data_IF_437307225566
#
_entry.id   IF_437307225566
#
_cell.length_a   1.000
_cell.length_b   1.000
_cell.length_c   1.000
_cell.angle_alpha   90.00
_cell.angle_beta   90.00
_cell.angle_gamma   90.00
#
_symmetry.space_group_name_H-M   'P 1'
#
loop_
_entity.id
_entity.type
_entity.pdbx_description
1 polymer ?
#
# COMPACT_ATOMS: atom_id res chain seq x y z
N UNK A 1 -4.51 -13.23 -48.35
CA UNK A 1 -4.56 -13.34 -46.99
C UNK A 1 -4.29 -12.06 -46.27
N UNK A 2 -5.48 -10.88 -45.85
CA UNK A 2 -5.19 -9.90 -45.37
C UNK A 2 -4.02 -9.80 -44.65
N UNK A 3 -2.87 -9.08 -44.61
CA UNK A 3 -1.91 -9.19 -44.42
C UNK A 3 -1.94 -8.26 -42.73
N UNK A 4 -2.71 -7.52 -42.41
CA UNK A 4 -3.24 -6.72 -41.28
C UNK A 4 -3.59 -8.36 -40.20
N UNK A 5 -4.22 -8.51 -40.50
CA UNK A 5 -4.72 -9.96 -39.23
C UNK A 5 -3.25 -10.60 -38.94
N UNK A 6 -2.83 -11.02 -39.47
CA UNK A 6 -1.23 -11.47 -38.92
C UNK A 6 -0.16 -10.49 -38.44
N UNK A 7 -0.39 -9.60 -38.86
CA UNK A 7 0.46 -8.61 -38.25
C UNK A 7 -0.20 -7.79 -36.83
N UNK A 8 -1.37 -8.19 -36.59
CA UNK A 8 -2.22 -7.99 -35.06
C UNK A 8 -1.88 -8.92 -34.78
N UNK A 9 -2.15 -10.20 -34.62
CA UNK A 9 -1.60 -11.68 -33.82
C UNK A 9 -0.13 -11.83 -33.31
N UNK A 10 0.41 -11.33 -34.01
CA UNK A 10 2.06 -10.82 -33.78
C UNK A 10 2.37 -9.67 -33.21
N UNK A 11 1.32 -8.92 -33.01
CA UNK A 11 1.96 -7.54 -31.87
C UNK A 11 0.93 -8.34 -30.44
N UNK A 12 -0.25 -8.68 -30.51
CA UNK A 12 -0.65 -9.55 -29.11
C UNK A 12 0.56 -10.24 -29.00
N UNK A 13 1.29 -11.09 -29.84
CA UNK A 13 2.57 -12.00 -28.98
C UNK A 13 3.47 -11.31 -28.71
N UNK A 14 4.15 -10.38 -29.31
CA UNK A 14 4.97 -9.94 -28.56
C UNK A 14 4.32 -9.29 -26.83
N UNK A 15 3.14 -8.43 -26.93
CA UNK A 15 2.78 -7.48 -25.84
C UNK A 15 2.42 -8.47 -24.51
N UNK A 16 1.97 -9.77 -24.98
CA UNK A 16 1.80 -10.99 -23.75
C UNK A 16 3.60 -11.66 -23.38
N UNK A 17 3.70 -11.69 -24.18
CA UNK A 17 5.02 -12.16 -24.01
C UNK A 17 6.28 -11.19 -23.17
N UNK A 18 5.95 -10.25 -23.65
CA UNK A 18 6.99 -9.51 -23.05
C UNK A 18 6.13 -9.22 -21.05
N UNK A 19 4.76 -9.18 -20.98
CA UNK A 19 4.41 -8.38 -20.25
C UNK A 19 4.51 -9.86 -18.90
N UNK A 20 4.09 -11.23 -19.53
CA UNK A 20 5.00 -12.36 -18.51
C UNK A 20 6.22 -12.49 -18.10
N UNK A 21 7.37 -12.18 -19.24
CA UNK A 21 8.46 -13.13 -19.50
C UNK A 21 9.39 -11.62 -18.36
N UNK A 22 8.92 -10.35 -18.75
CA UNK A 22 9.64 -9.25 -18.26
C UNK A 22 8.77 -8.44 -16.64
N UNK A 23 7.98 -9.69 -16.22
CA UNK A 23 6.78 -9.12 -14.83
C UNK A 23 7.58 -8.89 -13.42
N UNK A 24 8.80 -9.44 -13.96
CA UNK A 24 9.95 -9.19 -12.24
C UNK A 24 10.57 -8.16 -12.86
N UNK A 25 10.85 -7.32 -13.78
CA UNK A 25 11.35 -6.30 -14.20
C UNK A 25 10.46 -4.91 -13.94
N UNK A 26 9.04 -5.62 -13.81
CA UNK A 26 8.13 -4.16 -14.41
C UNK A 26 7.61 -4.33 -12.62
N UNK A 27 8.14 -5.17 -11.63
CA UNK A 27 7.41 -4.63 -9.93
C UNK A 27 7.86 -3.38 -9.25
N UNK A 28 9.32 -2.64 -9.86
CA UNK A 28 9.79 -1.76 -9.15
C UNK A 28 9.53 -1.90 -8.04
N UNK A 29 9.89 -2.92 -7.52
CA UNK A 29 9.83 -3.64 -5.85
C UNK A 29 11.29 -4.08 -5.69
N UNK A 30 12.05 -3.24 -4.42
CA UNK A 30 13.34 -4.47 -4.39
C UNK A 30 13.06 -5.60 -3.41
N UNK A 31 11.92 -5.79 -3.26
CA UNK A 31 11.38 -6.81 -2.25
C UNK A 31 9.98 -7.46 -2.91
N UNK A 32 10.29 -8.41 -3.68
CA UNK A 32 8.46 -8.98 -4.41
C UNK A 32 7.44 -9.41 -2.83
N UNK A 33 6.27 -9.45 -3.26
CA UNK A 33 6.11 -10.24 -2.17
C UNK A 33 5.79 -11.47 -2.44
N UNK A 34 5.45 -12.57 -1.28
CA UNK A 34 5.58 -14.09 -1.68
C UNK A 34 4.70 -14.37 -2.48
N UNK A 35 3.49 -13.71 -3.00
CA UNK A 35 2.56 -13.59 -4.21
C UNK A 35 3.28 -13.65 -5.68
N UNK A 36 4.25 -12.62 -5.65
CA UNK A 36 5.05 -12.33 -6.40
C UNK A 36 5.89 -13.13 -6.87
N UNK A 37 6.82 -13.73 -6.38
CA UNK A 37 7.44 -14.76 -5.93
C UNK A 37 7.38 -15.99 -6.87
N UNK A 38 6.02 -16.27 -6.84
CA UNK A 38 5.38 -17.39 -7.16
C UNK A 38 5.08 -17.38 -8.68
N UNK A 39 4.52 -16.23 -9.16
CA UNK A 39 4.13 -15.47 -10.89
C UNK A 39 5.77 -15.66 -11.26
N UNK A 40 6.58 -15.09 -10.20
CA UNK A 40 8.22 -14.92 -11.08
C UNK A 40 8.72 -16.13 -11.58
N UNK A 41 8.67 -17.15 -10.40
CA UNK A 41 9.13 -18.32 -10.45
C UNK A 41 8.09 -19.22 -11.71
N UNK A 42 6.92 -19.01 -11.84
CA UNK A 42 6.04 -19.70 -13.02
C UNK A 42 6.53 -19.26 -13.96
N UNK A 43 6.24 -17.98 -14.43
CA UNK A 43 6.82 -17.18 -15.38
C UNK A 43 7.97 -17.73 -16.78
N UNK A 44 8.33 -18.67 -16.33
CA UNK A 44 9.70 -19.39 -17.40
C UNK A 44 9.26 -19.10 -18.78
N UNK A 45 10.56 -19.01 -19.73
CA UNK A 45 10.22 -18.76 -21.26
C UNK A 45 9.11 -19.51 -21.97
N UNK A 46 9.75 -20.75 -21.50
CA UNK A 46 8.57 -21.99 -21.92
C UNK A 46 7.13 -21.63 -21.90
N UNK A 47 6.56 -21.13 -20.35
CA UNK A 47 4.88 -21.39 -20.13
C UNK A 47 5.15 -19.68 -20.95
N UNK A 48 5.36 -18.49 -21.03
CA UNK A 48 5.48 -17.29 -21.10
C UNK A 48 5.24 -17.51 -22.61
N UNK A 49 5.91 -18.28 -23.70
CA UNK A 49 5.91 -18.64 -25.15
C UNK A 49 4.90 -18.92 -25.20
N UNK A 50 4.54 -19.97 -24.58
CA UNK A 50 3.26 -20.83 -25.21
C UNK A 50 2.28 -19.94 -24.51
N UNK A 51 1.77 -19.24 -23.82
CA UNK A 51 0.68 -19.02 -23.51
C UNK A 51 0.64 -17.80 -24.84
N UNK A 52 1.43 -17.10 -25.05
CA UNK A 52 1.49 -16.17 -26.13
C UNK A 52 1.03 -16.30 -27.56
N UNK A 53 1.51 -17.92 -27.71
CA UNK A 53 1.21 -18.30 -29.10
C UNK A 53 -0.38 -18.28 -28.77
N UNK A 54 -0.59 -19.59 -27.93
CA UNK A 54 -2.11 -19.54 -27.53
C UNK A 54 -3.02 -18.26 -27.94
N UNK A 55 -3.15 -17.44 -27.31
CA UNK A 55 -3.67 -15.87 -27.32
C UNK A 55 -3.90 -15.36 -28.60
N UNK A 56 -2.27 -15.08 -29.45
CA UNK A 56 -2.20 -14.86 -31.11
C UNK A 56 -3.16 -15.67 -31.76
N UNK A 57 -2.80 -16.66 -31.68
CA UNK A 57 -3.75 -17.87 -32.13
C UNK A 57 -5.19 -17.89 -32.35
N UNK A 58 -5.34 -17.75 -30.86
CA UNK A 58 -7.01 -17.37 -30.45
C UNK A 58 -7.62 -16.10 -31.12
N UNK A 59 -6.74 -14.86 -31.32
CA UNK A 59 -7.19 -13.44 -31.78
C UNK A 59 -6.88 -13.72 -33.22
N UNK A 60 -5.94 -14.63 -33.76
CA UNK A 60 -5.84 -15.41 -35.18
C UNK A 60 -7.18 -15.71 -35.74
N UNK A 61 -7.66 -16.67 -35.23
CA UNK A 61 -8.74 -17.42 -35.19
C UNK A 61 -9.72 -16.59 -34.86
N UNK A 62 -9.96 -15.83 -33.93
CA UNK A 62 -11.14 -14.52 -34.40
C UNK A 62 -11.63 -13.52 -35.46
N UNK A 63 -10.09 -13.11 -35.58
CA UNK A 63 -10.67 -12.14 -36.76
C UNK A 63 -10.36 -13.11 -38.30
N UNK A 64 -10.36 -14.13 -37.68
CA UNK A 64 -9.94 -14.99 -39.28
C UNK A 64 -11.73 -14.97 -40.23
N UNK A 65 -11.50 -14.26 -41.69
CA UNK A 65 -12.63 -14.58 -41.99
C UNK A 65 -12.21 -15.23 -43.37
N UNK A 66 -12.95 -16.29 -44.23
CA UNK A 66 -12.89 -16.58 -44.98
C UNK A 66 -12.22 -15.79 -46.43
N UNK A 67 -11.59 -15.23 -46.88
CA UNK A 67 -11.64 -14.72 -48.43
C UNK A 67 -11.89 -14.70 -49.43
N UNK A 68 -12.59 -13.89 -50.04
CA UNK A 68 -13.45 -13.70 -51.24
C UNK A 68 -13.00 -12.23 -51.80
N UNK A 69 -13.19 -12.94 -53.55
CA UNK A 69 -13.04 -11.88 -54.65
C UNK A 69 -14.28 -11.46 -54.80
N UNK A 70 -15.00 -10.52 -53.37
CA UNK A 70 -15.62 -9.99 -53.69
C UNK A 70 -16.33 -8.59 -54.83
N UNK A 71 -15.28 -8.28 -56.25
CA UNK A 71 -15.05 -7.75 -56.94
C UNK A 71 -15.59 -8.22 -58.15
N UNK A 72 -14.92 -10.06 -57.93
CA UNK A 72 -15.33 -10.95 -58.98
C UNK A 72 -16.90 -10.84 -58.71
N UNK A 73 -17.62 -11.31 -57.71
CA UNK A 73 -18.83 -11.51 -57.24
C UNK A 73 -19.73 -9.99 -58.25
N UNK A 74 -19.12 -8.94 -57.98
CA UNK A 74 -19.70 -8.04 -58.46
C UNK A 74 -19.94 -7.49 -59.59
N UNK A 75 -19.14 -7.74 -60.58
CA UNK A 75 -18.57 -8.01 -61.79
C UNK A 75 -19.53 -8.62 -62.67
N UNK A 76 -19.64 -10.06 -61.79
CA UNK A 76 -20.29 -11.03 -62.30
C UNK A 76 -21.53 -10.86 -62.31
N UNK A 77 -22.50 -10.24 -61.65
CA UNK A 77 -23.72 -9.39 -61.54
C UNK A 77 -23.99 -8.26 -62.92
N UNK A 78 -22.70 -7.41 -62.64
CA UNK A 78 -22.88 -6.39 -63.71
C UNK A 78 -22.94 -6.86 -64.89
N UNK A 79 -22.45 -7.96 -65.22
CA UNK A 79 -22.17 -8.50 -66.90
C UNK A 79 -23.10 -9.06 -66.77
N UNK A 80 -23.99 -9.82 -65.99
CA UNK A 80 -25.58 -10.33 -65.99
C UNK A 80 -26.58 -9.37 -67.01
N UNK A 81 -26.29 -7.86 -65.94
CA UNK A 81 -27.53 -6.84 -66.88
C UNK A 81 -26.83 -6.27 -67.94
N UNK A 82 -25.86 -6.91 -68.91
CA UNK A 82 -25.56 -5.97 -70.22
C UNK A 82 -25.94 -6.56 -71.17
N UNK A 83 -26.15 -6.01 -72.42
CA UNK A 83 -26.32 -7.01 -73.63
C UNK A 83 -25.34 -7.64 -73.89
N UNK A 84 -25.85 -9.22 -74.76
CA UNK A 84 -24.70 -9.49 -74.82
C UNK A 84 -23.64 -8.96 -76.02
N UNK A 85 -23.53 -7.98 -76.86
CA UNK A 85 -22.92 -7.14 -77.76
C UNK A 85 -21.91 -6.22 -76.06
N UNK A 86 -22.27 -5.94 -75.79
CA UNK A 86 -22.01 -5.04 -74.67
C UNK A 86 -21.03 -5.88 -73.78
N UNK A 87 -21.39 -7.29 -73.01
CA UNK A 87 -20.71 -8.00 -72.71
C UNK A 87 -19.44 -8.63 -73.52
N UNK A 88 -19.70 -8.75 -74.85
CA UNK A 88 -18.67 -9.49 -75.41
C UNK A 88 -17.41 -8.32 -75.77
N UNK A 89 -17.61 -7.48 -75.89
CA UNK A 89 -16.87 -5.93 -75.73
C UNK A 89 -16.10 -5.46 -74.65
N UNK A 90 -16.49 -5.43 -73.35
CA UNK A 90 -15.77 -5.33 -72.21
C UNK A 90 -15.30 -6.89 -71.90
N UNK A 91 -15.33 -7.78 -72.22
CA UNK A 91 -14.63 -8.83 -72.11
C UNK A 91 -13.48 -9.19 -72.69
N UNK A 92 -13.61 -8.08 -73.89
CA UNK A 92 -12.58 -8.22 -75.00
C UNK A 92 -11.52 -7.50 -74.28
N UNK A 93 -11.51 -5.99 -73.47
CA UNK A 93 -10.67 -5.51 -72.67
C UNK A 93 -9.59 -6.51 -71.63
N UNK A 94 -8.44 -5.73 -71.46
CA UNK A 94 -7.39 -5.84 -70.43
C UNK A 94 -8.23 -5.50 -68.86
N UNK A 95 -7.76 -7.01 -68.14
CA UNK A 95 -8.10 -6.75 -66.38
C UNK A 95 -8.30 -5.35 -65.80
N UNK A 96 -7.69 -4.23 -66.13
CA UNK A 96 -8.05 -2.78 -65.42
C UNK A 96 -8.71 -1.54 -66.65
N UNK A 97 -9.06 -2.02 -67.53
CA UNK A 97 -9.80 -1.52 -68.73
C UNK A 97 -11.14 -2.08 -67.90
N UNK A 98 -11.34 -3.41 -68.57
CA UNK A 98 -12.31 -3.94 -67.92
C UNK A 98 -12.95 -3.64 -66.49
N UNK A 99 -11.96 -4.01 -65.70
CA UNK A 99 -12.28 -3.27 -64.29
C UNK A 99 -13.35 -1.81 -64.62
N UNK A 100 -12.30 -0.73 -64.88
CA UNK A 100 -12.74 0.39 -65.21
C UNK A 100 -14.12 0.76 -65.86
N UNK A 101 -14.65 -0.36 -66.75
CA UNK A 101 -15.75 -0.21 -67.58
C UNK A 101 -16.92 -0.92 -66.87
N UNK A 102 -16.78 -1.57 -65.68
CA UNK A 102 -17.70 -2.21 -64.76
C UNK A 102 -17.67 -1.37 -63.77
N UNK A 103 -16.98 -0.52 -63.42
CA UNK A 103 -17.11 0.46 -62.40
C UNK A 103 -18.05 1.94 -62.74
N UNK A 104 -17.77 2.07 -64.19
CA UNK A 104 -19.05 3.25 -65.06
C UNK A 104 -20.07 2.77 -64.77
N UNK A 105 -20.64 1.17 -65.25
CA UNK A 105 -21.75 1.00 -65.13
C UNK A 105 -22.70 0.82 -64.26
N UNK A 106 -22.01 0.28 -62.90
CA UNK A 106 -21.95 0.30 -61.68
C UNK A 106 -22.68 1.47 -61.21
N UNK A 107 -22.07 2.78 -61.49
CA UNK A 107 -22.14 4.58 -61.21
C UNK A 107 -24.23 4.65 -61.71
N UNK A 108 -24.12 3.74 -63.15
CA UNK A 108 -25.22 4.43 -63.15
C UNK A 108 -26.54 3.21 -63.08
N UNK A 109 -26.72 2.27 -61.98
CA UNK A 109 -27.14 1.21 -61.48
C UNK A 109 -28.24 2.54 -60.71
N UNK A 110 -29.58 1.83 -60.58
CA UNK A 110 -30.52 2.47 -59.86
C UNK A 110 -29.92 2.10 -58.22
N UNK A 111 -30.99 2.86 -57.16
CA UNK A 111 -30.68 2.56 -56.03
C UNK A 111 -31.52 0.65 -55.99
N UNK A 112 -32.26 0.51 -56.70
CA UNK A 112 -32.84 -0.85 -56.40
C UNK A 112 -31.61 -2.19 -56.98
N UNK A 113 -31.19 -1.55 -57.86
CA UNK A 113 -30.14 -2.75 -58.62
C UNK A 113 -28.74 -2.84 -57.86
N UNK A 114 -28.60 -1.84 -57.36
CA UNK A 114 -26.87 -1.75 -55.90
C UNK A 114 -27.95 -2.69 -54.90
N UNK A 115 -28.92 -2.40 -54.44
CA UNK A 115 -29.65 -3.34 -53.44
C UNK A 115 -29.57 -4.61 -54.32
N UNK A 116 -29.84 -4.95 -54.94
CA UNK A 116 -29.72 -6.37 -55.60
C UNK A 116 -28.58 -6.88 -55.83
N UNK A 117 -27.78 -5.74 -56.50
CA UNK A 117 -25.97 -6.46 -56.78
C UNK A 117 -25.64 -6.67 -55.43
N UNK A 118 -25.68 -6.24 -54.12
CA UNK A 118 -25.28 -6.34 -52.74
C UNK A 118 -25.95 -7.36 -52.29
N UNK A 119 -27.02 -8.11 -52.53
CA UNK A 119 -27.66 -9.26 -51.92
C UNK A 119 -26.81 -10.13 -52.89
N UNK A 120 -26.57 -10.32 -54.22
CA UNK A 120 -25.96 -11.38 -54.99
C UNK A 120 -24.60 -11.47 -54.50
N UNK A 121 -23.81 -10.48 -54.23
CA UNK A 121 -22.53 -10.65 -53.34
C UNK A 121 -22.52 -11.54 -52.52
N UNK A 122 -23.61 -10.96 -51.03
CA UNK A 122 -23.69 -11.59 -50.06
C UNK A 122 -24.15 -13.16 -50.07
N UNK A 123 -25.36 -13.37 -51.13
CA UNK A 123 -25.36 -14.66 -51.36
C UNK A 123 -24.24 -16.07 -51.96
N UNK A 124 -23.58 -15.13 -52.71
CA UNK A 124 -22.24 -15.96 -53.14
C UNK A 124 -21.12 -15.85 -52.47
N UNK A 125 -21.28 -14.94 -51.29
CA UNK A 125 -19.99 -14.80 -50.56
C UNK A 125 -19.93 -16.15 -49.85
N UNK A 126 -18.27 -17.18 -49.61
CA UNK A 126 -17.95 -17.82 -48.95
C UNK A 126 -18.22 -18.03 -47.24
N UNK A 127 -18.96 -18.01 -47.08
CA UNK A 127 -18.73 -18.35 -45.84
C UNK A 127 -18.13 -19.28 -44.85
N UNK A 128 -17.53 -18.27 -43.69
CA UNK A 128 -16.53 -19.21 -42.40
C UNK A 128 -17.66 -20.08 -42.08
N UNK A 129 -17.24 -21.71 -42.16
CA UNK A 129 -17.65 -22.04 -40.65
C UNK A 129 -17.53 -22.16 -39.61
N UNK A 130 -18.99 -21.44 -39.09
CA UNK A 130 -18.79 -21.05 -37.79
C UNK A 130 -19.00 -22.05 -36.32
N UNK A 131 -19.27 -22.93 -36.73
CA UNK A 131 -18.92 -24.33 -35.92
C UNK A 131 -17.38 -24.76 -35.41
N UNK A 132 -16.52 -25.00 -36.91
CA UNK A 132 -15.47 -25.10 -36.86
C UNK A 132 -14.50 -24.11 -36.66
N UNK A 133 -15.37 -22.77 -36.42
CA UNK A 133 -14.36 -21.49 -35.98
C UNK A 133 -14.51 -21.78 -34.45
N UNK A 134 -15.81 -21.93 -34.11
CA UNK A 134 -16.01 -22.24 -32.41
C UNK A 134 -15.04 -23.57 -31.53
N UNK A 135 -15.52 -24.53 -32.63
CA UNK A 135 -14.19 -25.44 -31.73
C UNK A 135 -12.77 -25.15 -31.78
N UNK A 136 -12.49 -24.42 -32.61
CA UNK A 136 -10.98 -24.10 -32.73
C UNK A 136 -10.85 -23.16 -31.62
N UNK A 137 -11.50 -22.50 -31.06
CA UNK A 137 -11.15 -21.32 -30.08
C UNK A 137 -11.63 -21.95 -28.95
N UNK A 138 -12.48 -22.99 -29.05
CA UNK A 138 -12.94 -23.98 -27.24
C UNK A 138 -11.62 -24.40 -26.90
N UNK A 139 -10.66 -25.21 -28.39
CA UNK A 139 -9.18 -26.25 -28.03
C UNK A 139 -8.55 -25.36 -27.48
N UNK A 140 -8.42 -23.89 -28.29
CA UNK A 140 -7.28 -23.00 -27.57
C UNK A 140 -7.80 -22.86 -26.25
N UNK A 141 -8.81 -22.24 -25.99
CA UNK A 141 -8.93 -21.91 -24.36
C UNK A 141 -8.70 -22.96 -23.50
N UNK A 142 -9.04 -24.34 -24.06
CA UNK A 142 -8.90 -25.42 -23.30
C UNK A 142 -7.58 -25.47 -22.87
N UNK A 143 -6.51 -25.43 -24.21
CA UNK A 143 -5.25 -25.94 -24.31
C UNK A 143 -4.18 -24.22 -22.92
N UNK A 144 -5.40 -23.47 -23.20
CA UNK A 144 -4.40 -22.08 -22.16
C UNK A 144 -4.88 -22.61 -20.72
N UNK A 145 -5.97 -23.06 -20.29
CA UNK A 145 -6.63 -23.64 -19.00
C UNK A 145 -5.43 -24.63 -19.24
N UNK A 146 -5.24 -25.49 -19.28
CA UNK A 146 -4.23 -26.61 -18.90
C UNK A 146 -2.88 -26.05 -18.74
N UNK A 147 -2.27 -25.24 -19.98
CA UNK A 147 -1.30 -24.66 -19.62
C UNK A 147 -1.24 -23.78 -18.34
N UNK A 148 -1.95 -23.01 -17.89
CA UNK A 148 -1.73 -21.74 -16.64
C UNK A 148 -2.35 -22.37 -15.52
N UNK A 149 -2.74 -24.11 -15.47
CA UNK A 149 -3.15 -24.74 -14.12
C UNK A 149 -2.66 -25.26 -13.12
N UNK A 150 -1.14 -25.48 -13.53
CA UNK A 150 0.29 -25.16 -12.20
C UNK A 150 -0.30 -24.08 -11.83
N UNK A 151 0.40 -22.90 -12.56
CA UNK A 151 0.45 -21.78 -11.90
C UNK A 151 -0.77 -20.98 -11.42
N UNK A 152 -1.98 -21.13 -11.93
CA UNK A 152 -3.29 -20.71 -11.04
C UNK A 152 -3.06 -21.76 -9.87
N UNK A 153 -3.05 -23.13 -9.62
CA UNK A 153 -2.66 -24.08 -8.89
C UNK A 153 -1.80 -23.70 -7.31
N UNK A 154 -0.59 -23.19 -7.82
CA UNK A 154 0.53 -22.54 -6.84
C UNK A 154 0.04 -20.96 -6.24
N UNK A 155 -0.09 -20.35 -7.46
CA UNK A 155 -0.66 -18.66 -6.64
C UNK A 155 -1.73 -19.51 -5.49
N UNK A 156 -3.05 -20.06 -5.41
CA UNK A 156 -3.96 -20.27 -4.85
C UNK A 156 -3.51 -20.85 -3.50
N UNK A 157 -2.49 -21.59 -3.96
CA UNK A 157 -1.88 -22.38 -2.28
C UNK A 157 -1.36 -21.38 -1.89
N UNK A 158 -0.37 -20.47 -2.68
CA UNK A 158 1.00 -19.26 -1.75
C UNK A 158 -0.68 -18.04 -1.07
N UNK A 159 -1.30 -17.91 -1.94
CA UNK A 159 -2.49 -17.03 -1.32
C UNK A 159 -3.00 -17.54 -0.26
N UNK A 160 -3.31 -18.67 0.01
CA UNK A 160 -3.63 -19.55 1.12
C UNK A 160 -2.92 -19.21 2.33
N UNK A 161 -1.59 -19.63 2.39
CA UNK A 161 -0.59 -19.98 2.86
C UNK A 161 -0.09 -18.38 3.75
N UNK A 162 -0.09 -17.54 2.69
CA UNK A 162 -0.07 -15.97 2.86
C UNK A 162 -0.96 -15.17 3.67
N UNK A 163 -2.25 -15.68 3.30
CA UNK A 163 -3.38 -15.35 4.80
C UNK A 163 -3.64 -15.93 5.53
N UNK A 164 -3.01 -17.24 5.93
CA UNK A 164 -2.96 -17.99 7.29
C UNK A 164 -1.82 -17.30 7.78
N UNK A 165 -0.61 -16.84 7.60
CA UNK A 165 -0.08 -16.46 7.92
C UNK A 165 -0.35 -14.91 8.89
N UNK A 166 -0.88 -14.00 8.10
CA UNK A 166 -1.43 -12.43 8.61
C UNK A 166 -2.63 -12.82 9.18
N UNK A 167 -3.40 -14.18 9.38
CA UNK A 167 -4.50 -14.53 10.24
C UNK A 167 -3.75 -14.63 11.56
N UNK A 168 -2.85 -15.32 11.47
CA UNK A 168 -1.50 -16.01 12.88
C UNK A 168 -1.33 -14.94 13.26
N UNK A 169 -0.72 -13.74 12.68
CA UNK A 169 -0.01 -12.33 13.42
C UNK A 169 -1.03 -11.41 13.54
N UNK A 170 -2.32 -11.35 13.43
CA UNK A 170 -3.43 -10.83 13.99
C UNK A 170 -4.26 -11.67 15.20
N UNK A 171 -4.17 -12.92 14.85
CA UNK A 171 -4.20 -13.80 16.11
C UNK A 171 -3.13 -13.40 16.93
N UNK A 172 -2.20 -13.41 17.15
CA UNK A 172 -1.22 -13.00 18.25
C UNK A 172 -1.32 -11.32 18.88
N UNK A 173 -1.62 -10.71 18.14
CA UNK A 173 -1.39 -9.63 17.82
C UNK A 173 -2.58 -9.04 18.78
N UNK A 174 -4.18 -9.98 18.63
CA UNK A 174 -4.75 -9.36 19.20
C UNK A 174 -5.46 -10.46 20.50
N UNK A 175 -3.79 -11.01 20.86
CA UNK A 175 -3.91 -12.01 21.88
C UNK A 175 -4.16 -10.56 23.10
N UNK A 176 -4.73 -10.93 24.86
CA UNK A 176 -4.48 -10.86 25.57
C UNK A 176 -3.29 -10.50 26.32
N UNK A 177 -2.32 -9.04 26.47
CA UNK A 177 -1.55 -9.60 27.55
C UNK A 177 -1.45 -10.58 29.15
N UNK A 178 -1.12 -11.57 29.32
CA UNK A 178 -1.47 -12.30 30.67
C UNK A 178 -0.34 -12.01 31.51
N UNK A 179 0.72 -11.80 31.40
CA UNK A 179 1.66 -11.18 32.22
C UNK A 179 1.47 -10.04 32.81
N UNK A 180 1.84 -9.77 33.74
CA UNK A 180 1.94 -8.66 34.57
C UNK A 180 3.22 -7.97 34.61
N UNK A 181 4.42 -8.17 34.76
CA UNK A 181 5.39 -8.16 34.08
C UNK A 181 6.28 -8.39 32.76
N UNK A 182 6.97 -7.63 32.06
CA UNK A 182 7.49 -7.62 30.72
C UNK A 182 9.08 -6.82 31.00
N UNK A 183 9.89 -8.11 30.65
CA UNK A 183 11.30 -7.82 30.43
C UNK A 183 11.37 -7.19 29.17
N UNK A 184 12.49 -6.11 28.72
CA UNK A 184 13.20 -6.04 27.54
C UNK A 184 14.01 -5.87 28.07
N UNK A 185 15.15 -5.82 27.31
CA UNK A 185 16.73 -5.70 27.34
C UNK A 185 16.89 -4.05 26.91
N UNK A 186 17.88 -3.14 28.13
CA UNK A 186 17.93 -2.25 27.84
C UNK A 186 16.62 -1.04 28.46
N UNK A 187 15.64 -1.67 28.71
CA UNK A 187 14.53 -1.02 28.98
C UNK A 187 13.98 -1.35 31.01
N UNK A 188 13.46 -0.31 31.27
CA UNK A 188 12.98 -0.37 32.95
C UNK A 188 12.18 -1.71 32.55
N UNK A 189 11.60 -2.17 33.58
CA UNK A 189 10.64 -3.57 33.79
C UNK A 189 9.46 -2.42 33.66
N UNK A 190 8.51 -3.20 32.49
CA UNK A 190 7.28 -3.12 32.20
C UNK A 190 6.08 -3.74 33.11
N UNK A 191 5.22 -2.74 33.75
CA UNK A 191 4.35 -3.41 34.50
C UNK A 191 2.84 -3.51 33.89
N UNK A 192 2.03 -3.77 33.45
CA UNK A 192 0.97 -3.87 33.08
C UNK A 192 0.25 -3.97 34.17
N UNK A 193 -0.64 -3.30 34.70
CA UNK A 193 -1.35 -2.69 35.73
C UNK A 193 -2.51 -3.81 35.91
N UNK A 194 -2.89 -4.72 36.68
CA UNK A 194 -4.17 -5.58 36.87
C UNK A 194 -5.51 -5.12 37.12
N UNK A 195 -6.33 -5.74 36.08
CA UNK A 195 -7.93 -5.43 35.68
C UNK A 195 -7.67 -4.62 33.75
N UNK A 196 -6.81 -4.52 33.47
CA UNK A 196 -6.58 -4.05 31.89
C UNK A 196 -6.67 -5.10 31.19
N UNK A 197 -7.39 -4.98 29.74
CA UNK A 197 -7.72 -5.86 28.55
C UNK A 197 -6.90 -5.40 27.55
N UNK A 198 -5.43 -5.61 28.06
CA UNK A 198 -4.49 -4.95 26.39
C UNK A 198 -4.23 -5.55 25.51
N UNK A 199 -3.64 -5.93 24.20
CA UNK A 199 -3.31 -5.94 23.53
C UNK A 199 -2.53 -6.21 23.42
N UNK A 200 -1.56 -7.55 23.38
CA UNK A 200 -0.21 -8.25 23.12
C UNK A 200 0.56 -7.11 22.02
N UNK A 201 -0.27 -6.81 20.65
CA UNK A 201 0.55 -6.42 20.17
C UNK A 201 0.03 -4.68 20.20
N UNK A 202 -1.07 -4.10 20.54
CA UNK A 202 -1.03 -2.83 21.32
C UNK A 202 0.17 -2.16 22.51
N UNK A 203 0.69 -3.16 23.09
CA UNK A 203 1.42 -3.50 24.04
C UNK A 203 3.27 -3.06 23.56
N UNK A 204 2.95 -3.90 22.60
CA UNK A 204 4.92 -4.27 22.12
C UNK A 204 4.42 -2.85 21.35
N UNK A 205 3.73 -2.51 20.46
CA UNK A 205 3.81 -1.42 19.59
C UNK A 205 4.28 0.11 20.52
N UNK A 206 3.15 0.15 21.79
CA UNK A 206 3.92 1.02 22.59
C UNK A 206 5.23 1.40 23.29
N UNK A 207 5.99 0.15 23.19
CA UNK A 207 7.19 0.09 23.54
C UNK A 207 8.04 0.57 22.95
N UNK A 208 7.91 -0.25 21.54
CA UNK A 208 8.53 0.08 20.79
C UNK A 208 8.87 1.53 20.00
N UNK A 209 7.72 1.80 19.91
CA UNK A 209 7.43 2.91 19.20
C UNK A 209 7.96 4.53 20.37
N UNK A 210 7.26 4.11 21.71
CA UNK A 210 7.60 5.58 22.43
C UNK A 210 8.59 5.08 23.62
N UNK A 211 8.61 3.57 24.02
CA UNK A 211 9.48 3.71 25.27
C UNK A 211 11.22 3.44 24.84
N UNK A 212 11.48 2.38 23.61
CA UNK A 212 12.58 2.12 23.62
C UNK A 212 13.61 3.12 22.47
N UNK A 213 12.13 4.59 21.80
CA UNK A 213 12.80 5.16 21.08
C UNK A 213 13.70 6.54 22.14
N UNK A 214 13.41 6.51 23.25
CA UNK A 214 13.59 7.47 24.22
C UNK A 214 15.20 7.02 24.67
N UNK A 215 15.95 8.27 24.83
CA UNK A 215 17.61 8.59 25.41
C UNK A 215 17.76 7.63 26.12
N UNK A 216 19.06 6.75 26.46
CA UNK A 216 19.51 5.96 27.71
C UNK A 216 19.31 6.32 28.76
N UNK A 217 19.61 7.59 28.76
CA UNK A 217 19.99 8.15 30.21
C UNK A 217 18.49 8.72 30.90
N UNK A 218 17.62 8.96 30.22
CA UNK A 218 16.74 9.10 30.98
C UNK A 218 16.23 7.42 31.70
N UNK A 219 15.96 6.54 30.88
CA UNK A 219 15.71 5.29 30.84
C UNK A 219 16.16 4.61 32.40
N UNK A 220 17.36 5.30 32.19
CA UNK A 220 18.20 4.77 33.23
C UNK A 220 17.65 4.96 34.79
N UNK A 221 17.14 5.69 34.58
CA UNK A 221 16.42 6.52 35.88
C UNK A 221 14.98 6.23 36.48
N UNK A 222 14.60 5.66 35.65
CA UNK A 222 13.35 4.60 35.44
C UNK A 222 13.37 3.30 35.85
N UNK A 223 12.80 2.52 36.97
CA UNK A 223 13.00 1.32 37.19
C UNK A 223 11.70 0.93 37.01
N UNK A 224 10.53 0.71 37.02
CA UNK A 224 9.36 0.77 36.41
C UNK A 224 8.83 1.39 35.45
N UNK A 225 8.04 1.09 34.37
CA UNK A 225 7.17 1.64 33.70
C UNK A 225 5.68 1.13 34.08
N UNK A 226 4.66 1.68 34.55
CA UNK A 226 3.57 0.84 34.64
C UNK A 226 2.18 1.52 33.23
N UNK A 227 2.02 0.71 32.91
CA UNK A 227 1.20 0.45 31.88
C UNK A 227 -0.57 0.41 31.85
N UNK A 228 -1.52 1.19 31.90
CA UNK A 228 -2.87 1.23 31.90
C UNK A 228 -3.87 1.31 30.65
N UNK A 229 -5.02 0.62 30.79
CA UNK A 229 -5.96 1.15 29.69
C UNK A 229 -6.38 2.66 29.99
N UNK A 230 -7.05 3.46 29.11
CA UNK A 230 -7.24 4.39 29.54
C UNK A 230 -9.15 4.27 30.66
N UNK A 231 -9.42 3.14 30.40
CA UNK A 231 -11.08 2.97 31.20
C UNK A 231 -10.46 2.80 33.11
N UNK A 232 -9.28 2.25 33.19
CA UNK A 232 -8.76 2.32 34.54
C UNK A 232 -8.10 3.45 35.20
N UNK A 233 -7.43 4.26 34.13
CA UNK A 233 -6.52 5.31 34.40
C UNK A 233 -6.86 6.25 35.51
N UNK A 234 -8.50 6.64 35.40
CA UNK A 234 -8.77 7.75 36.54
C UNK A 234 -8.71 7.18 37.65
N UNK A 235 -9.20 6.13 37.55
CA UNK A 235 -9.13 5.14 39.29
C UNK A 235 -8.39 5.12 40.09
N UNK A 236 -6.93 4.82 38.51
CA UNK A 236 -5.59 4.81 39.25
C UNK A 236 -4.92 5.88 39.81
N UNK A 237 -5.43 6.77 39.09
CA UNK A 237 -5.22 8.46 39.16
C UNK A 237 -5.46 8.89 41.06
N UNK A 238 -6.60 8.63 40.91
CA UNK A 238 -7.76 9.03 42.40
C UNK A 238 -6.96 8.37 43.35
N UNK A 239 -6.69 6.93 43.50
CA UNK A 239 -6.57 6.35 44.39
C UNK A 239 -4.96 6.46 44.73
N UNK A 240 -4.21 7.20 44.61
CA UNK A 240 -2.99 8.19 44.66
C UNK A 240 -3.41 8.89 45.39
N UNK A 241 -5.08 9.34 45.42
CA UNK A 241 -5.21 11.27 45.99
C UNK A 241 -4.61 12.12 45.07
N UNK A 242 -3.96 12.06 43.67
CA UNK A 242 -3.88 12.46 42.50
C UNK A 242 -5.05 13.59 42.52
N UNK A 243 -5.60 14.66 41.53
CA UNK A 243 -6.34 15.35 41.12
C UNK A 243 -6.25 14.73 39.48
N UNK A 244 -7.67 13.61 39.04
CA UNK A 244 -7.47 13.40 37.45
C UNK A 244 -7.79 14.70 36.40
N UNK A 245 -8.40 15.24 37.14
CA UNK A 245 -8.97 16.61 35.95
C UNK A 245 -8.55 17.63 36.44
N UNK A 246 -8.15 18.89 36.08
CA UNK A 246 -8.21 20.34 36.39
C UNK A 246 -8.66 21.30 35.03
N UNK A 247 -8.50 22.94 35.24
CA UNK A 247 -8.09 23.90 34.88
C UNK A 247 -7.58 23.84 33.47
N UNK A 248 -6.23 23.25 34.05
CA UNK A 248 -4.70 22.68 33.38
C UNK A 248 -5.35 21.68 32.35
N UNK A 249 -5.80 20.65 32.24
CA UNK A 249 -6.13 19.36 32.06
C UNK A 249 -6.51 18.60 31.97
N UNK A 250 -6.48 17.13 31.75
CA UNK A 250 -6.83 15.70 32.50
C UNK A 250 -4.97 15.20 32.25
N UNK A 251 -5.17 14.50 33.35
CA UNK A 251 -4.00 13.74 33.41
C UNK A 251 -4.17 12.97 32.96
N UNK A 252 -2.99 12.19 32.24
CA UNK A 252 -2.39 11.29 31.08
C UNK A 252 -1.43 10.18 31.33
N UNK A 253 -0.74 10.99 32.18
CA UNK A 253 0.86 10.18 32.46
C UNK A 253 0.86 10.73 33.90
N UNK A 254 1.75 10.14 34.62
CA UNK A 254 2.95 10.94 36.05
C UNK A 254 4.01 10.16 36.27
N UNK A 255 4.97 10.90 37.03
CA UNK A 255 5.83 10.37 37.60
C UNK A 255 5.68 10.08 39.24
N UNK A 256 6.66 8.77 39.41
CA UNK A 256 6.77 8.75 41.00
C UNK A 256 7.95 8.94 41.36
N UNK A 257 8.27 9.68 42.47
CA UNK A 257 10.06 10.09 42.95
C UNK A 257 10.41 8.60 44.18
N UNK A 258 8.72 8.34 44.80
CA UNK A 258 9.27 7.84 45.80
C UNK A 258 9.87 5.59 45.77
N UNK A 259 9.19 5.43 43.71
CA UNK A 259 9.49 4.33 43.69
C UNK A 259 10.41 4.21 42.90
N UNK A 260 10.43 5.11 41.59
CA UNK A 260 11.53 5.92 40.99
C UNK A 260 10.75 5.25 39.49
N UNK A 261 9.28 5.12 39.62
CA UNK A 261 8.38 4.47 38.49
C UNK A 261 7.69 5.79 37.55
N UNK A 262 7.71 5.37 36.34
CA UNK A 262 6.23 6.39 35.48
C UNK A 262 4.76 5.74 35.61
N UNK A 263 3.49 5.68 35.30
CA UNK A 263 2.66 5.73 35.09
C UNK A 263 1.99 5.80 33.71
N UNK A 264 1.76 5.52 32.83
CA UNK A 264 1.07 5.63 31.49
C UNK A 264 -0.37 4.92 31.08
N UNK A 265 -1.18 5.96 30.78
CA UNK A 265 -2.02 5.71 30.06
C UNK A 265 -1.69 5.08 28.53
N UNK A 266 -2.08 4.17 28.55
CA UNK A 266 -1.84 3.47 27.18
C UNK A 266 -2.91 3.67 26.21
N UNK A 267 -3.32 4.51 25.14
CA UNK A 267 -4.22 4.69 24.21
C UNK A 267 -3.91 4.56 23.14
N UNK A 268 -4.09 3.38 22.41
CA UNK A 268 -3.92 2.60 21.24
C UNK A 268 -4.87 3.54 19.94
N UNK A 269 -5.32 4.58 20.20
CA UNK A 269 -6.35 4.79 19.14
C UNK A 269 -6.74 6.14 19.83
N UNK A 270 -6.02 7.20 20.26
CA UNK A 270 -5.66 8.53 20.86
C UNK A 270 -4.79 8.73 20.49
N UNK A 271 -4.87 9.99 19.51
CA UNK A 271 -3.23 10.67 18.63
C UNK A 271 -2.93 11.84 19.91
N UNK A 272 -3.20 11.52 20.83
CA UNK A 272 -2.00 12.54 21.56
C UNK A 272 -0.24 12.11 21.31
N UNK A 273 0.39 13.26 21.72
CA UNK A 273 2.02 13.17 22.23
C UNK A 273 2.31 12.41 23.14
N UNK A 274 1.83 10.41 22.62
CA UNK A 274 2.15 9.84 23.57
C UNK A 274 3.90 9.85 23.91
N UNK A 275 4.61 9.91 23.09
CA UNK A 275 6.02 10.13 22.83
C UNK A 275 6.37 11.20 23.69
N UNK A 276 6.10 12.39 23.54
CA UNK A 276 6.22 13.47 24.32
C UNK A 276 5.96 13.15 25.53
N UNK A 277 4.72 12.68 26.10
CA UNK A 277 4.45 12.29 27.33
C UNK A 277 5.26 11.00 28.44
N UNK A 278 5.91 10.02 27.43
CA UNK A 278 6.71 9.80 28.19
C UNK A 278 8.09 10.23 28.49
N UNK A 279 8.60 11.08 27.89
CA UNK A 279 9.65 12.24 27.71
C UNK A 279 9.54 12.83 29.00
N UNK A 280 8.55 13.40 29.19
CA UNK A 280 8.35 14.63 30.03
C UNK A 280 8.26 13.43 31.46
N UNK A 281 7.37 12.68 31.61
CA UNK A 281 7.39 11.74 33.20
C UNK A 281 8.67 11.29 33.35
N UNK A 282 9.49 10.66 32.43
CA UNK A 282 11.06 10.44 32.53
C UNK A 282 12.04 11.81 32.80
N UNK A 283 11.82 12.95 32.48
CA UNK A 283 12.53 14.08 32.79
C UNK A 283 12.35 14.47 34.16
N UNK A 284 11.01 14.06 34.41
CA UNK A 284 10.89 14.19 35.78
C UNK A 284 11.47 13.48 37.06
N UNK A 285 11.93 12.13 36.77
CA UNK A 285 12.81 11.06 37.26
C UNK A 285 14.18 11.42 36.90
N UNK A 286 14.27 11.94 35.83
CA UNK A 286 15.98 12.52 35.64
C UNK A 286 16.19 13.59 36.82
N UNK A 287 15.31 14.66 36.51
CA UNK A 287 15.47 15.74 37.71
C UNK A 287 15.31 15.46 39.02
N UNK A 288 14.45 14.49 39.45
CA UNK A 288 14.86 13.99 40.89
C UNK A 288 15.50 13.11 41.16
N UNK A 289 16.79 12.16 40.48
CA UNK A 289 18.06 11.64 40.53
C UNK A 289 19.11 12.42 40.69
N UNK A 290 18.51 13.82 39.84
CA UNK A 290 20.00 14.68 39.74
C UNK A 290 20.24 15.58 41.54
N UNK A 291 18.86 15.54 42.15
CA UNK A 291 19.00 16.55 43.41
C UNK A 291 19.43 15.31 44.76
N UNK A 292 19.64 16.32 45.79
CA UNK A 292 20.39 15.50 46.90
C UNK A 292 19.29 15.14 47.99
N UNK A 293 17.95 15.05 47.66
CA UNK A 293 17.14 14.60 48.62
C UNK A 293 16.81 15.39 50.00
N UNK A 294 17.57 16.48 50.27
CA UNK A 294 17.48 17.43 51.74
C UNK A 294 17.38 18.65 51.29
N UNK A 295 17.98 19.18 50.41
CA UNK A 295 17.93 20.69 50.06
C UNK A 295 17.33 21.41 48.57
N UNK A 296 17.70 20.38 47.82
CA UNK A 296 17.53 20.49 46.81
C UNK A 296 16.50 19.29 46.12
N UNK A 297 15.58 19.57 45.49
CA UNK A 297 14.69 18.29 44.99
C UNK A 297 14.57 18.00 44.17
N UNK A 298 15.64 18.65 43.04
CA UNK A 298 16.56 18.23 41.24
C UNK A 298 16.91 19.55 40.85
N UNK A 299 17.42 19.32 39.30
CA UNK A 299 17.96 20.31 38.52
C UNK A 299 16.92 21.89 38.78
N UNK A 300 15.56 21.25 38.87
CA UNK A 300 14.42 22.30 38.48
C UNK A 300 14.55 23.18 39.84
N UNK A 301 15.26 22.81 41.14
CA UNK A 301 15.63 23.88 41.70
C UNK A 301 17.10 24.94 41.77
N UNK A 302 17.65 24.78 41.04
CA UNK A 302 18.84 25.25 41.12
C UNK A 302 19.00 26.64 40.58
N UNK A 303 19.75 27.17 41.31
CA UNK A 303 19.38 28.75 40.91
C UNK A 303 19.44 29.19 39.44
N UNK A 304 20.00 28.59 38.08
CA UNK A 304 20.30 28.91 36.90
C UNK A 304 18.65 28.77 36.05
N UNK A 305 18.16 26.99 36.53
CA UNK A 305 16.46 27.08 36.16
C UNK A 305 15.68 27.46 36.70
N UNK A 306 15.78 28.50 38.30
CA UNK A 306 14.49 29.32 38.89
C UNK A 306 14.67 30.47 38.42
N UNK A 307 15.86 31.15 37.51
CA UNK A 307 15.81 31.96 36.65
C UNK A 307 15.50 32.01 35.44
N UNK A 308 15.44 31.10 34.65
CA UNK A 308 14.96 31.03 33.32
C UNK A 308 13.32 30.74 33.71
N UNK A 309 12.98 30.07 35.05
CA UNK A 309 11.60 29.63 35.08
C UNK A 309 10.66 30.79 35.42
N UNK A 310 11.77 31.88 36.54
CA UNK A 310 10.74 33.29 36.75
C UNK A 310 10.83 34.15 35.43
N UNK A 311 12.02 34.38 34.04
CA UNK A 311 11.72 34.97 33.32
C UNK A 311 11.12 34.43 31.71
N UNK A 312 10.39 33.33 32.18
CA UNK A 312 10.28 32.73 30.69
C UNK A 312 9.28 31.79 30.73
N UNK A 313 8.76 31.71 31.79
CA UNK A 313 7.73 30.66 32.21
C UNK A 313 6.27 29.99 31.29
N UNK A 314 5.90 31.31 30.65
CA UNK A 314 4.80 31.30 29.51
C UNK A 314 5.30 30.83 28.56
N UNK A 315 6.60 30.41 27.81
CA UNK A 315 6.80 30.35 26.96
C UNK A 315 7.21 28.92 26.20
N UNK A 316 6.40 27.91 27.56
CA UNK A 316 6.08 26.86 26.76
C UNK A 316 5.08 26.21 27.58
N UNK A 317 3.97 26.60 27.38
CA UNK A 317 2.46 26.58 27.73
C UNK A 317 2.31 27.04 28.88
N UNK A 318 0.62 27.09 29.05
CA UNK A 318 -0.14 27.25 30.54
C UNK A 318 0.15 25.45 31.21
N UNK A 319 0.53 24.76 30.82
CA UNK A 319 0.77 23.10 31.91
C UNK A 319 2.41 23.65 32.11
N UNK A 320 3.17 23.69 31.40
CA UNK A 320 4.70 24.43 31.48
C UNK A 320 5.37 25.37 32.93
N UNK A 321 4.37 26.51 33.09
CA UNK A 321 4.01 27.58 33.54
C UNK A 321 3.02 27.14 35.04
N UNK A 322 2.83 26.26 35.05
CA UNK A 322 2.38 25.64 36.56
C UNK A 322 3.22 25.47 37.53
N UNK A 323 5.02 25.24 37.54
CA UNK A 323 5.45 24.84 38.18
C UNK A 323 6.73 24.59 37.71
N UNK A 324 7.90 24.95 38.60
CA UNK A 324 9.31 24.98 37.73
C UNK A 324 9.83 23.30 37.58
N UNK A 325 9.47 22.58 37.71
CA UNK A 325 9.67 21.53 37.70
C UNK A 325 8.48 20.75 36.47
N UNK A 326 7.14 21.09 36.21
CA UNK A 326 6.49 21.05 35.00
C UNK A 326 7.16 21.87 34.00
N UNK A 327 7.32 22.86 34.09
CA UNK A 327 8.75 24.04 33.25
C UNK A 327 9.80 23.42 32.66
N UNK A 328 10.46 22.43 33.34
CA UNK A 328 11.74 21.19 33.40
C UNK A 328 11.02 20.29 32.42
N UNK A 329 10.17 19.40 32.88
CA UNK A 329 10.11 18.12 32.23
C UNK A 329 9.29 18.97 30.68
N UNK A 330 8.74 19.90 30.41
CA UNK A 330 8.00 20.56 29.10
C UNK A 330 9.22 20.57 28.51
N UNK A 331 10.17 21.46 28.87
CA UNK A 331 11.62 21.50 28.11
C UNK A 331 12.57 20.14 27.49
N UNK A 332 12.48 19.39 28.64
CA UNK A 332 12.89 18.17 28.17
C UNK A 332 12.42 17.36 27.54
N UNK A 333 11.33 17.09 27.10
CA UNK A 333 9.97 16.38 26.40
C UNK A 333 10.28 16.86 25.15
N UNK A 334 10.48 18.52 25.32
CA UNK A 334 10.57 19.44 23.51
C UNK A 334 12.13 19.49 23.03
N UNK A 335 12.80 19.57 24.04
CA UNK A 335 14.23 19.30 23.60
C UNK A 335 14.89 17.51 23.21
N UNK A 336 14.19 16.66 23.42
CA UNK A 336 14.34 15.43 23.05
C UNK A 336 13.88 15.06 21.88
N UNK A 337 12.26 15.89 21.56
CA UNK A 337 11.11 15.61 20.05
C UNK A 337 11.68 16.52 19.65
N UNK A 338 11.54 17.69 19.77
CA UNK A 338 11.55 19.00 18.89
C UNK A 338 12.70 20.01 19.40
N UNK A 339 13.45 19.58 19.10
CA UNK A 339 14.83 20.65 19.70
C UNK A 339 15.16 22.03 18.97
N UNK A 340 14.93 21.92 17.50
CA UNK A 340 14.47 22.63 16.90
C UNK A 340 13.71 23.95 17.09
N UNK A 341 12.54 23.12 17.19
CA UNK A 341 11.93 24.08 18.21
C UNK A 341 11.62 24.73 19.70
N UNK A 342 12.15 24.01 20.37
CA UNK A 342 12.66 24.45 21.22
C UNK A 342 13.25 25.92 21.06
N UNK A 343 14.79 25.32 20.20
CA UNK A 343 16.01 26.84 19.90
C UNK A 343 15.06 28.12 19.32
N UNK A 344 13.78 27.93 18.89
CA UNK A 344 13.39 28.79 18.46
C UNK A 344 12.24 29.48 19.37
N UNK A 345 11.64 28.73 20.46
CA UNK A 345 10.87 28.96 21.13
C UNK A 345 11.58 30.09 22.28
N UNK A 346 12.83 29.60 22.59
CA UNK A 346 13.86 29.95 24.12
C UNK A 346 15.41 29.16 23.45
N UNK A 347 16.35 29.85 23.30
CA UNK A 347 17.11 29.33 23.05
C UNK A 347 18.47 29.33 24.23
N UNK A 348 18.32 30.23 25.49
CA UNK A 348 18.43 30.00 26.48
C UNK A 348 18.36 28.55 27.40
N UNK A 349 16.99 28.61 27.18
CA UNK A 349 16.15 26.85 27.60
C UNK A 349 16.91 25.80 26.76
N UNK A 350 16.99 25.82 25.94
CA UNK A 350 17.70 25.29 24.79
C UNK A 350 19.04 24.73 25.07
N UNK A 351 19.81 25.89 25.23
CA UNK A 351 21.17 25.86 25.47
C UNK A 351 21.32 25.32 26.98
N UNK A 352 20.63 25.34 27.93
CA UNK A 352 20.54 24.77 29.31
C UNK A 352 20.19 23.22 29.06
N UNK A 353 19.39 22.65 28.43
CA UNK A 353 18.80 21.60 28.35
C UNK A 353 20.01 20.80 27.44
N UNK A 354 20.73 21.29 26.39
CA UNK A 354 21.73 20.93 26.07
C UNK A 354 22.89 20.19 26.97
N UNK A 355 23.34 21.53 27.77
CA UNK A 355 24.47 21.08 28.63
C UNK A 355 24.42 20.22 29.48
N UNK A 356 22.87 20.11 29.98
CA UNK A 356 22.76 18.97 30.99
C UNK A 356 22.37 17.85 30.45
N UNK A 357 21.72 17.78 29.13
CA UNK A 357 21.31 16.02 28.88
C UNK A 357 22.72 15.29 28.00
N UNK A 358 23.88 16.77 27.67
CA UNK A 358 24.90 15.97 26.79
C UNK A 358 26.32 15.67 27.69
N UNK A 359 25.65 15.88 29.35
CA UNK A 359 26.92 15.29 29.75
C UNK A 359 26.61 13.52 30.13
N UNK A 360 25.66 13.68 29.62
CA UNK A 360 25.19 11.45 29.30
C UNK A 360 24.82 10.95 28.07
#
# INVERSE_FOLDING_TARGET
>A
MSKNKMMFSMIVFVVVFSLMYGYQDMLVTPNPSVLDQVLINAFSFELCFTVAILIALFVYVLLYRKEDDLDSYRFEYIRNQLSDEEAARIDGLNEEERRVAYEIHFNDFTYQQRLECRNYVNQKKVKTNKFAKLGFLSAIVLALTIVLNPTYSDYVLAKEQYNEILRQQEEAYNQIVEEEYLYYEGLPTIHIIPGNSLKVGDVQKYVDQYIRTQPQFLLNNCQIIHICDPANFESIVTSRGMTYSDELGTVYAYASYCDGSITLQMDPNIYKDQKSAVTHELTHLFDYASGNGYVVHGISDSSEWQYLYQNYASCLGEYGASGSDEFFAEAGAMYVNNPKELMWINMDIYNFMNHIYQMY
#
